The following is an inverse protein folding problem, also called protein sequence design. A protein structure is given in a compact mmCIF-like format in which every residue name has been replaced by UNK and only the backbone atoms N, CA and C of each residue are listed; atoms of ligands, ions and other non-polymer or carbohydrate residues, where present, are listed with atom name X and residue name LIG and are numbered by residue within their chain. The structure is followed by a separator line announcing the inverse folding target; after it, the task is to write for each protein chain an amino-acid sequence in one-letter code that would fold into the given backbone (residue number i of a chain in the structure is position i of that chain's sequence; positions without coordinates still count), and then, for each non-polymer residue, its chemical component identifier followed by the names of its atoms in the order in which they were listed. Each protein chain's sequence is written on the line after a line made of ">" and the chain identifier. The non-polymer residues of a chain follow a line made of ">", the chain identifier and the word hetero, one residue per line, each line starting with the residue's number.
data_IF_530170329046
#
_entry.id   IF_530170329046
#
_cell.length_a   1.000
_cell.length_b   1.000
_cell.length_c   1.000
_cell.angle_alpha   90.00
_cell.angle_beta   90.00
_cell.angle_gamma   90.00
#
_symmetry.space_group_name_H-M   'P 1'
#
loop_
_entity.id
_entity.type
_entity.pdbx_description
1 polymer ?
#
# COMPACT_ATOMS: atom_id res chain seq x y z
N UNK A 1 4.91 11.04 32.84
CA UNK A 1 5.71 11.59 33.45
C UNK A 1 7.00 11.75 33.11
N UNK A 2 8.17 12.39 32.56
CA UNK A 2 7.93 13.59 31.46
C UNK A 2 8.86 13.47 30.67
N UNK A 3 8.58 13.89 29.22
CA UNK A 3 9.46 14.25 28.07
C UNK A 3 8.68 14.41 26.97
N UNK A 4 8.31 15.24 26.80
CA UNK A 4 7.79 15.76 25.35
C UNK A 4 8.26 17.23 25.62
N UNK A 5 9.19 18.04 24.88
CA UNK A 5 9.34 19.53 24.47
C UNK A 5 8.43 20.06 23.59
N UNK A 6 7.46 19.58 23.97
CA UNK A 6 6.20 20.04 22.68
C UNK A 6 4.92 19.76 23.36
N UNK A 7 3.54 20.27 23.02
CA UNK A 7 2.38 20.39 22.90
C UNK A 7 1.84 19.44 22.23
N UNK A 8 0.52 18.61 21.88
CA UNK A 8 -0.32 18.51 20.99
C UNK A 8 -1.33 19.16 20.32
N UNK A 9 -1.62 19.57 19.01
CA UNK A 9 -2.40 20.75 18.68
C UNK A 9 -2.27 20.52 17.25
N UNK A 10 -3.01 21.32 16.67
CA UNK A 10 -3.09 21.66 15.49
C UNK A 10 -4.05 20.90 14.39
N UNK A 11 -3.98 20.67 13.00
CA UNK A 11 -4.76 19.81 12.17
C UNK A 11 -4.35 18.54 11.97
N UNK A 12 -4.44 17.33 13.11
CA UNK A 12 -3.74 16.50 12.53
C UNK A 12 -4.91 15.29 11.01
N UNK A 13 -4.12 14.58 10.54
CA UNK A 13 -4.32 13.90 9.41
C UNK A 13 -5.43 12.95 9.93
N UNK A 14 -6.60 12.96 9.17
CA UNK A 14 -7.73 11.69 9.81
C UNK A 14 -7.70 10.87 8.63
N UNK A 15 -6.75 9.74 8.92
CA UNK A 15 -6.03 8.58 8.57
C UNK A 15 -7.07 7.62 8.87
N UNK A 16 -7.91 7.65 9.21
CA UNK A 16 -9.14 6.47 9.73
C UNK A 16 -9.63 6.57 8.50
N UNK A 17 -10.39 7.53 9.14
CA UNK A 17 -11.20 8.27 8.19
C UNK A 17 -10.85 7.74 6.12
N UNK A 18 -9.92 8.36 6.01
CA UNK A 18 -9.46 7.70 4.87
C UNK A 18 -9.22 6.74 4.17
N UNK A 19 -8.98 6.03 4.92
CA UNK A 19 -8.85 4.43 4.49
C UNK A 19 -10.05 3.95 4.45
N UNK A 20 -10.65 4.15 5.33
CA UNK A 20 -12.27 4.00 5.62
C UNK A 20 -12.65 3.97 4.28
N UNK A 21 -13.31 5.18 4.13
CA UNK A 21 -13.69 5.43 2.74
C UNK A 21 -12.80 4.92 1.09
N UNK A 22 -11.41 4.98 1.51
CA UNK A 22 -10.57 4.67 0.16
C UNK A 22 -11.01 3.08 -0.01
N UNK A 23 -10.92 2.35 1.04
CA UNK A 23 -11.84 0.45 1.31
C UNK A 23 -12.94 0.45 0.80
N UNK A 24 -13.99 1.64 0.87
CA UNK A 24 -15.29 0.82 0.45
C UNK A 24 -15.52 1.23 -1.06
N UNK A 25 -14.50 2.07 -1.57
CA UNK A 25 -14.11 2.24 -3.87
C UNK A 25 -13.12 1.10 -4.10
N UNK A 26 -12.27 1.13 -3.46
CA UNK A 26 -11.04 0.25 -3.56
C UNK A 26 -11.30 -1.06 -3.99
N UNK A 27 -12.01 -1.86 -2.84
CA UNK A 27 -12.35 -2.77 -2.36
C UNK A 27 -14.03 -3.62 -3.07
N UNK A 28 -14.68 -2.49 -3.87
CA UNK A 28 -15.99 -2.63 -4.60
C UNK A 28 -15.90 -3.74 -6.04
N UNK A 29 -14.91 -3.52 -6.51
CA UNK A 29 -14.69 -4.56 -7.42
C UNK A 29 -14.80 -6.24 -7.20
N UNK A 30 -13.79 -6.20 -6.03
CA UNK A 30 -13.92 -7.53 -5.52
C UNK A 30 -15.26 -8.20 -4.48
N UNK A 31 -15.93 -6.92 -4.56
CA UNK A 31 -17.35 -7.28 -3.55
C UNK A 31 -18.50 -7.72 -4.61
N UNK A 32 -18.14 -6.80 -5.86
CA UNK A 32 -19.06 -7.13 -6.94
C UNK A 32 -19.39 -8.64 -7.77
N UNK A 33 -20.43 -8.49 -8.65
CA UNK A 33 -20.22 -10.10 -9.44
C UNK A 33 -19.64 -9.38 -10.50
N UNK A 34 -18.95 -8.67 -11.08
CA UNK A 34 -18.30 -8.92 -12.17
C UNK A 34 -17.11 -9.74 -12.58
N UNK A 35 -17.33 -10.28 -13.46
CA UNK A 35 -15.97 -10.92 -14.11
C UNK A 35 -14.77 -11.39 -14.04
N UNK A 36 -14.51 -11.55 -12.43
CA UNK A 36 -13.04 -11.73 -11.97
C UNK A 36 -13.09 -12.66 -11.36
N UNK A 37 -11.73 -13.39 -11.34
CA UNK A 37 -12.09 -14.75 -11.07
C UNK A 37 -11.72 -14.55 -9.47
N UNK A 38 -12.15 -15.75 -8.33
CA UNK A 38 -11.58 -15.35 -7.42
C UNK A 38 -10.49 -15.39 -6.72
N UNK A 39 -9.11 -15.80 -7.68
CA UNK A 39 -8.07 -15.97 -7.39
C UNK A 39 -7.33 -13.85 -7.20
N UNK A 40 -8.28 -13.40 -8.53
CA UNK A 40 -8.09 -11.72 -9.29
C UNK A 40 -8.69 -11.56 -8.01
N UNK A 41 -9.46 -11.55 -7.41
CA UNK A 41 -10.24 -11.07 -6.08
C UNK A 41 -9.23 -11.11 -4.94
N UNK A 42 -8.81 -11.66 -4.83
CA UNK A 42 -7.81 -12.48 -3.33
C UNK A 42 -7.05 -11.52 -3.42
N UNK A 43 -6.00 -11.42 -5.11
CA UNK A 43 -5.31 -10.79 -4.88
C UNK A 43 -5.16 -9.39 -4.83
N UNK A 44 -6.32 -8.60 -5.57
CA UNK A 44 -6.18 -7.30 -5.40
C UNK A 44 -6.62 -6.90 -3.95
N UNK A 45 -7.28 -7.76 -3.08
CA UNK A 45 -7.97 -7.21 -1.69
C UNK A 45 -6.56 -7.20 -0.97
N UNK A 46 -5.73 -8.04 -1.28
CA UNK A 46 -4.37 -8.40 -0.53
C UNK A 46 -3.68 -7.41 -1.02
N UNK A 47 -3.65 -6.58 -2.02
CA UNK A 47 -2.61 -5.88 -2.04
C UNK A 47 -3.29 -4.01 -2.03
N UNK A 48 -4.65 -4.20 -1.89
CA UNK A 48 -5.14 -2.94 -1.87
C UNK A 48 -4.81 -2.60 -0.34
N UNK A 49 -4.66 -4.19 1.02
CA UNK A 49 -4.62 -3.77 1.97
C UNK A 49 -3.12 -3.40 2.55
N UNK A 50 -2.39 -4.25 1.66
CA UNK A 50 -0.64 -3.43 1.41
C UNK A 50 -0.32 -2.52 0.77
N UNK A 51 -1.32 -1.55 0.49
CA UNK A 51 -1.10 -0.10 0.11
C UNK A 51 -1.76 0.62 1.80
N UNK A 52 -2.95 0.43 1.83
CA UNK A 52 -3.16 0.99 3.29
C UNK A 52 -2.24 0.72 4.25
N UNK A 53 -1.56 -0.35 4.65
CA UNK A 53 -0.56 -0.80 5.44
C UNK A 53 0.80 0.48 5.57
N UNK A 54 1.24 0.51 4.17
CA UNK A 54 2.09 1.57 3.59
C UNK A 54 1.70 2.84 4.25
N UNK A 55 0.45 3.45 4.28
CA UNK A 55 -0.43 4.44 4.88
C UNK A 55 0.21 4.75 6.02
N UNK A 56 -0.66 3.82 6.75
CA UNK A 56 -0.37 3.66 8.23
C UNK A 56 0.94 3.43 8.74
N UNK A 57 1.75 2.89 8.18
CA UNK A 57 3.49 3.11 8.65
C UNK A 57 4.39 4.58 8.48
N UNK A 58 3.10 5.17 7.60
CA UNK A 58 3.94 6.82 6.82
C UNK A 58 3.52 7.43 8.05
N UNK A 59 2.95 7.25 8.63
CA UNK A 59 2.23 8.54 9.55
C UNK A 59 3.60 8.66 10.43
N UNK A 60 3.42 10.40 10.52
CA UNK A 60 4.99 10.96 11.01
C UNK A 60 4.50 12.01 12.26
N UNK A 61 5.21 12.22 13.14
CA UNK A 61 4.72 13.60 13.86
C UNK A 61 5.50 14.64 13.10
N UNK A 62 4.44 15.82 12.59
CA UNK A 62 4.79 16.78 12.43
C UNK A 62 4.61 17.93 13.65
N UNK A 63 5.71 18.84 13.47
CA UNK A 63 5.75 20.07 14.74
C UNK A 63 5.72 21.27 13.96
N UNK A 64 4.81 22.33 14.58
CA UNK A 64 5.36 23.91 14.31
C UNK A 64 6.10 24.68 15.57
N UNK A 65 7.06 25.26 15.43
CA UNK A 65 8.02 25.65 16.30
C UNK A 65 7.41 27.39 16.49
N UNK A 66 7.82 28.30 17.92
CA UNK A 66 6.70 29.17 18.06
C UNK A 66 7.02 29.82 19.39
N UNK A 67 8.02 29.55 19.42
CA UNK A 67 8.81 30.29 20.77
C UNK A 67 9.71 31.60 20.00
N UNK A 68 10.39 32.80 20.92
CA UNK A 68 10.29 33.72 20.93
C UNK A 68 11.37 33.59 19.88
N UNK A 69 11.30 34.54 18.31
CA UNK A 69 12.62 34.89 17.90
C UNK A 69 12.14 33.39 16.51
N UNK A 70 11.03 32.81 16.86
CA UNK A 70 10.72 31.54 16.07
C UNK A 70 11.84 30.21 16.37
N UNK A 71 12.64 30.58 17.67
CA UNK A 71 12.99 29.06 18.25
C UNK A 71 12.25 28.10 18.69
N UNK A 72 12.51 27.20 18.66
CA UNK A 72 11.35 25.46 18.64
C UNK A 72 11.70 25.74 20.73
N UNK A 73 11.81 26.47 21.75
CA UNK A 73 11.65 26.03 23.02
C UNK A 73 10.09 26.32 23.21
N UNK A 74 9.31 26.30 22.31
CA UNK A 74 7.68 26.00 22.44
C UNK A 74 7.58 25.75 20.86
N UNK A 75 6.98 24.56 20.83
CA UNK A 75 6.60 23.79 19.71
C UNK A 75 5.06 23.15 20.10
N UNK A 76 4.31 23.09 18.98
CA UNK A 76 3.46 22.10 18.71
C UNK A 76 3.36 21.17 17.76
N UNK A 77 2.51 20.03 17.76
CA UNK A 77 2.74 18.59 17.11
C UNK A 77 1.58 18.12 17.06
N UNK A 78 1.21 17.48 15.78
CA UNK A 78 0.21 16.76 15.27
C UNK A 78 0.72 15.42 14.50
N UNK A 79 -0.02 14.18 14.13
CA UNK A 79 0.01 13.05 13.28
C UNK A 79 0.11 13.97 12.08
N UNK A 80 0.91 13.72 11.29
CA UNK A 80 0.60 13.64 9.90
C UNK A 80 0.62 12.56 8.89
N UNK A 81 -0.02 12.31 7.98
CA UNK A 81 0.85 11.68 6.70
C UNK A 81 2.44 11.91 6.23
N UNK A 82 3.49 10.87 6.31
CA UNK A 82 4.81 11.17 5.27
C UNK A 82 4.62 11.72 3.79
N UNK A 83 5.36 12.71 3.18
CA UNK A 83 5.32 12.70 2.23
C UNK A 83 4.75 11.68 1.01
N UNK A 84 4.31 11.79 0.63
CA UNK A 84 3.85 11.14 -1.02
C UNK A 84 4.66 10.15 -1.95
N UNK A 85 6.27 11.32 -2.22
CA UNK A 85 7.42 10.96 -2.92
C UNK A 85 7.66 9.20 -1.65
N UNK A 86 8.15 9.57 -0.25
CA UNK A 86 8.17 8.14 0.39
C UNK A 86 7.64 7.26 0.23
N UNK A 87 6.24 7.55 0.58
CA UNK A 87 5.25 5.85 0.25
C UNK A 87 5.13 6.07 -0.88
N UNK A 88 5.38 6.38 -2.06
CA UNK A 88 5.47 5.70 -3.35
C UNK A 88 6.93 4.96 -3.34
N UNK A 89 8.20 5.74 -3.35
CA UNK A 89 9.33 4.66 -3.02
C UNK A 89 9.58 3.42 -2.64
N UNK A 90 8.49 3.40 -1.03
CA UNK A 90 8.42 2.28 -0.39
C UNK A 90 7.47 1.60 -1.29
N UNK A 91 5.82 1.80 -2.16
CA UNK A 91 5.28 0.66 -2.51
C UNK A 91 5.91 0.32 -3.99
N UNK A 92 6.93 1.33 -4.55
CA UNK A 92 8.11 0.62 -5.74
C UNK A 92 9.02 -0.24 -4.75
N UNK A 93 9.21 -0.37 -3.96
CA UNK A 93 10.24 -1.72 -3.11
C UNK A 93 9.74 -2.54 -3.10
N UNK A 94 8.30 -2.44 -2.32
CA UNK A 94 7.34 -3.69 -2.47
C UNK A 94 7.03 -4.04 -3.73
N UNK A 95 7.38 -3.51 -5.22
CA UNK A 95 6.68 -3.72 -6.18
C UNK A 95 7.58 -4.61 -6.85
N UNK A 96 9.08 -4.05 -6.62
CA UNK A 96 10.35 -5.04 -7.12
C UNK A 96 10.54 -6.20 -6.30
N UNK A 97 9.95 -6.41 -5.26
CA UNK A 97 9.99 -7.63 -4.33
C UNK A 97 8.54 -8.28 -4.52
N UNK A 98 7.50 -8.45 -5.15
CA UNK A 98 6.31 -8.66 -5.60
C UNK A 98 6.76 -10.15 -5.91
N UNK A 99 5.80 -11.09 -4.86
CA UNK A 99 5.99 -12.06 -4.72
C UNK A 99 4.74 -13.56 -5.74
N UNK A 100 4.85 -14.04 -6.94
CA UNK A 100 4.85 -14.77 -7.47
C UNK A 100 3.79 -15.81 -6.87
N UNK A 101 2.34 -15.68 -6.90
CA UNK A 101 1.51 -16.61 -6.38
C UNK A 101 0.25 -17.28 -7.34
N UNK A 102 -0.01 -18.69 -6.85
CA UNK A 102 -0.92 -19.16 -7.57
C UNK A 102 -1.99 -19.84 -6.97
N UNK A 103 -3.24 -20.12 -7.41
CA UNK A 103 -4.24 -20.57 -6.55
C UNK A 103 -4.83 -21.83 -6.58
N UNK A 104 -4.11 -22.59 -5.41
CA UNK A 104 -4.15 -23.88 -4.69
C UNK A 104 -4.73 -24.22 -3.77
N UNK A 105 -5.50 -25.43 -3.37
CA UNK A 105 -6.27 -25.85 -2.41
C UNK A 105 -5.44 -26.58 -1.63
N UNK A 106 -5.77 -25.41 0.14
CA UNK A 106 -4.62 -26.00 0.90
C UNK A 106 -5.95 -26.45 2.08
N UNK A 107 -5.73 -27.84 1.83
CA UNK A 107 -7.04 -28.48 2.82
C UNK A 107 -8.63 -28.45 1.62
N UNK A 108 -9.55 -28.03 2.41
CA UNK A 108 -10.66 -27.79 1.71
C UNK A 108 -10.73 -26.47 1.32
N UNK A 109 -9.42 -25.43 1.83
CA UNK A 109 -9.83 -23.93 1.38
C UNK A 109 -9.23 -23.83 -0.25
N UNK A 110 -9.32 -22.92 -0.66
CA UNK A 110 -8.54 -22.45 -1.76
C UNK A 110 -8.40 -21.24 -1.27
N UNK A 111 -6.60 -20.93 -1.48
CA UNK A 111 -6.10 -19.96 -0.93
C UNK A 111 -4.65 -19.57 -1.99
N UNK A 112 -4.55 -18.15 -2.55
CA UNK A 112 -3.30 -18.12 -2.84
C UNK A 112 -2.01 -18.29 -1.77
N UNK A 113 -1.38 -19.02 -2.54
CA UNK A 113 -0.08 -19.42 -2.32
C UNK A 113 1.65 -19.42 -2.61
N UNK A 114 3.00 -18.95 -2.45
CA UNK A 114 3.84 -19.32 -3.47
C UNK A 114 3.87 -19.69 -4.30
N UNK A 115 4.40 -19.91 -5.79
CA UNK A 115 4.53 -20.49 -6.49
C UNK A 115 5.49 -21.48 -6.19
N UNK A 116 6.56 -20.96 -5.66
CA UNK A 116 7.89 -21.56 -5.62
C UNK A 116 7.84 -22.34 -4.11
N UNK A 117 8.33 -23.74 -3.96
CA UNK A 117 8.26 -24.20 -3.02
C UNK A 117 8.96 -23.98 -1.68
N UNK A 118 10.39 -23.33 -2.24
CA UNK A 118 11.28 -23.17 -0.90
C UNK A 118 10.76 -21.28 -0.53
N UNK A 119 9.56 -20.91 -1.38
CA UNK A 119 9.79 -19.55 -0.84
C UNK A 119 8.58 -19.77 0.44
N UNK A 120 9.40 -19.07 1.56
CA UNK A 120 8.77 -18.50 2.83
C UNK A 120 6.86 -18.28 2.65
N UNK A 121 6.08 -18.66 2.93
CA UNK A 121 4.72 -17.80 3.29
C UNK A 121 4.68 -16.34 3.33
N UNK A 122 3.73 -15.69 2.05
CA UNK A 122 3.66 -14.35 1.97
C UNK A 122 3.35 -13.50 3.08
N UNK A 123 4.26 -12.30 3.09
CA UNK A 123 3.29 -11.68 4.59
C UNK A 123 2.58 -10.87 4.19
N UNK A 124 2.00 -10.09 5.00
CA UNK A 124 0.66 -9.04 4.73
C UNK A 124 1.14 -7.50 4.33
N UNK A 125 2.40 -7.30 4.24
CA UNK A 125 3.43 -6.13 3.78
C UNK A 125 3.86 -5.96 2.56
N UNK A 126 3.79 -7.39 1.83
CA UNK A 126 4.73 -7.92 0.69
C UNK A 126 3.19 -7.71 -0.84
N UNK A 127 3.76 -7.08 -1.48
CA UNK A 127 2.79 -7.47 -2.82
C UNK A 127 2.83 -8.64 -3.56
N UNK A 128 1.73 -8.70 -4.24
CA UNK A 128 1.68 -10.36 -4.98
C UNK A 128 0.80 -10.38 -6.16
N UNK A 129 1.26 -11.04 -7.09
CA UNK A 129 1.31 -11.48 -8.51
C UNK A 129 0.70 -12.70 -8.94
N UNK A 130 -0.29 -12.62 -10.00
CA UNK A 130 -0.60 -14.15 -10.13
C UNK A 130 -0.26 -14.36 -11.57
N UNK A 131 0.10 -13.14 -12.63
CA UNK A 131 0.70 -13.51 -14.14
C UNK A 131 1.54 -12.82 -14.38
N UNK A 132 2.75 -13.76 -15.36
CA UNK A 132 4.27 -12.57 -15.19
C UNK A 132 3.26 -11.70 -16.16
N UNK A 133 4.44 -10.05 -16.01
CA UNK A 133 4.17 -8.97 -16.83
C UNK A 133 4.75 -9.71 -18.27
N UNK A 134 3.99 -9.05 -19.16
CA UNK A 134 4.19 -8.94 -20.55
C UNK A 134 5.36 -8.14 -20.97
N UNK A 135 5.77 -8.62 -22.47
CA UNK A 135 6.37 -7.49 -23.31
C UNK A 135 5.95 -6.12 -23.44
N UNK A 136 6.70 -5.36 -23.02
CA UNK A 136 6.30 -4.22 -22.68
C UNK A 136 6.70 -2.73 -24.18
N UNK A 137 7.89 -3.86 -24.81
CA UNK A 137 9.12 -3.21 -26.14
C UNK A 137 8.12 -3.25 -27.36
N UNK A 138 7.17 -3.93 -27.29
CA UNK A 138 6.62 -3.96 -28.64
C UNK A 138 5.02 -3.56 -28.45
N UNK A 139 4.45 -2.99 -29.22
CA UNK A 139 3.15 -2.41 -29.36
C UNK A 139 2.01 -3.35 -29.49
N UNK A 140 1.40 -3.13 -28.76
CA UNK A 140 0.45 -4.89 -28.27
C UNK A 140 -0.64 -3.93 -27.84
N UNK A 141 -2.55 -3.62 -28.89
CA UNK A 141 -3.16 -3.34 -28.37
C UNK A 141 -4.15 -4.12 -27.10
N UNK A 142 -4.12 -5.79 -27.87
CA UNK A 142 -4.82 -6.59 -26.64
C UNK A 142 -4.00 -6.55 -24.83
N UNK A 143 -2.67 -6.04 -24.84
CA UNK A 143 -2.33 -5.94 -23.61
C UNK A 143 -2.41 -4.63 -23.39
N UNK A 144 -2.62 -3.58 -23.69
CA UNK A 144 -2.58 -2.21 -24.02
C UNK A 144 -1.17 -1.85 -23.87
N UNK A 145 -0.09 -2.05 -24.39
CA UNK A 145 1.36 -1.79 -24.67
C UNK A 145 1.50 -0.99 -25.74
N UNK A 146 2.06 0.17 -25.36
CA UNK A 146 2.32 1.35 -26.38
C UNK A 146 3.63 0.74 -27.37
N UNK A 147 4.41 0.01 -27.04
CA UNK A 147 5.50 -0.32 -27.12
C UNK A 147 6.78 1.22 -27.01
N UNK A 148 7.87 0.81 -27.17
CA UNK A 148 9.01 1.52 -26.82
C UNK A 148 9.78 1.47 -28.22
N UNK A 149 9.60 0.68 -29.21
CA UNK A 149 10.32 1.20 -30.25
C UNK A 149 10.10 2.14 -31.06
N UNK A 150 11.00 2.79 -31.71
CA UNK A 150 10.71 4.15 -32.63
C UNK A 150 10.12 3.48 -34.02
#
# INVERSE_FOLDING_TARGET
>A
VPDRDFRWGGCGDNLRYGLQLGSLFADAPARGGRSSTQANKLMNLHNNEVGRRTLIESMEIKCKCHGVSGSCSVKTCWKGLGELSSITVELKTKYLAATRVIHRHVGKRKQLVPKELDVRPVRVSELIYLVSSPDYCSRSEKQGSYGTQE
#
